data_IF_593217567907
#
_entry.id   IF_593217567907
#
_cell.length_a   1.000
_cell.length_b   1.000
_cell.length_c   1.000
_cell.angle_alpha   90.00
_cell.angle_beta   90.00
_cell.angle_gamma   90.00
#
_symmetry.space_group_name_H-M   'P 1'
#
loop_
_entity.id
_entity.type
_entity.pdbx_description
1 polymer ?
#
# COMPACT_ATOMS: atom_id res chain seq x y z
N UNK A 1 -20.71 -26.20 27.73
CA UNK A 1 -19.54 -25.61 27.63
C UNK A 1 -19.50 -25.51 26.06
N UNK A 2 -19.31 -24.21 26.06
CA UNK A 2 -19.31 -23.69 24.04
C UNK A 2 -17.75 -23.63 24.53
N UNK A 3 -17.51 -24.19 23.11
CA UNK A 3 -15.98 -24.74 22.51
C UNK A 3 -16.09 -23.48 21.50
N UNK A 4 -15.04 -22.73 22.21
CA UNK A 4 -14.47 -21.46 21.24
C UNK A 4 -13.35 -21.80 20.43
N UNK A 5 -13.47 -21.14 19.17
CA UNK A 5 -12.37 -21.71 18.06
C UNK A 5 -11.18 -21.66 18.38
N UNK A 6 -10.18 -22.19 17.66
CA UNK A 6 -8.80 -22.41 18.46
C UNK A 6 -7.78 -20.32 17.62
N UNK A 7 -8.95 -20.09 16.61
CA UNK A 7 -8.65 -18.74 16.46
C UNK A 7 -9.29 -17.74 17.38
N UNK A 8 -9.99 -17.66 17.91
CA UNK A 8 -10.31 -16.75 19.26
C UNK A 8 -9.91 -16.63 19.95
N UNK A 9 -8.66 -17.18 20.73
CA UNK A 9 -8.14 -16.75 21.97
C UNK A 9 -6.61 -16.20 21.60
N UNK A 10 -5.92 -15.61 20.41
CA UNK A 10 -5.03 -14.80 20.45
C UNK A 10 -5.53 -13.81 20.59
N UNK A 11 -4.74 -12.66 20.83
CA UNK A 11 -4.24 -11.28 20.30
C UNK A 11 -4.50 -10.82 19.24
N UNK A 12 -5.07 -10.06 18.72
CA UNK A 12 -5.54 -8.99 17.77
C UNK A 12 -4.34 -7.73 17.91
N UNK A 13 -3.64 -7.27 16.89
CA UNK A 13 -3.64 -5.82 16.72
C UNK A 13 -2.69 -5.67 15.46
N UNK A 14 -2.53 -4.11 15.14
CA UNK A 14 -1.70 -3.56 14.23
C UNK A 14 -1.04 -2.56 14.16
N UNK A 15 0.03 -2.27 13.73
CA UNK A 15 1.05 -1.21 13.99
C UNK A 15 0.35 -0.44 12.97
N UNK A 16 0.06 1.08 13.06
CA UNK A 16 -0.59 1.93 11.90
C UNK A 16 0.33 3.10 11.72
N UNK A 17 1.02 3.60 12.61
CA UNK A 17 2.09 4.92 12.41
C UNK A 17 3.01 4.20 12.64
N UNK A 18 4.44 4.87 11.96
CA UNK A 18 5.58 4.73 12.74
C UNK A 18 6.44 5.77 12.02
N UNK A 19 6.79 6.25 12.70
CA UNK A 19 7.79 7.99 12.43
C UNK A 19 7.84 8.87 14.01
N UNK A 20 7.81 9.78 13.63
CA UNK A 20 8.09 10.55 15.45
C UNK A 20 7.27 10.07 15.80
N UNK A 21 5.92 9.78 15.99
CA UNK A 21 5.22 9.08 16.96
C UNK A 21 5.20 7.17 16.29
N UNK A 22 5.01 6.26 17.22
CA UNK A 22 4.68 5.00 16.98
C UNK A 22 3.38 4.39 17.50
N UNK A 23 2.41 4.33 16.94
CA UNK A 23 0.96 3.95 17.76
C UNK A 23 0.14 2.73 16.78
N UNK A 24 -0.44 2.15 17.50
CA UNK A 24 -1.22 0.78 17.03
C UNK A 24 -2.28 1.12 17.76
N UNK A 25 -2.86 -0.92 17.69
CA UNK A 25 -3.83 -1.02 18.65
C UNK A 25 -3.71 -2.65 19.35
N UNK A 26 -3.73 -3.39 20.23
CA UNK A 26 -3.96 -4.46 20.81
C UNK A 26 -5.04 -4.79 21.69
N UNK A 27 -5.69 -5.98 20.86
CA UNK A 27 -6.92 -6.48 21.52
C UNK A 27 -6.80 -8.08 22.00
N UNK A 28 -7.33 -8.49 22.67
CA UNK A 28 -7.35 -10.00 23.44
C UNK A 28 -9.19 -10.10 23.07
N UNK A 29 -9.69 -10.94 22.17
CA UNK A 29 -10.89 -11.17 22.23
C UNK A 29 -11.51 -12.30 23.38
N UNK A 30 -10.25 -13.24 23.71
CA UNK A 30 -10.46 -13.84 24.75
C UNK A 30 -11.19 -13.38 26.13
N UNK A 31 -10.67 -11.71 26.29
CA UNK A 31 -10.52 -11.03 27.27
C UNK A 31 -11.30 -9.59 26.86
N UNK A 32 -12.13 -9.61 26.59
CA UNK A 32 -12.53 -8.33 25.86
C UNK A 32 -12.31 -6.46 26.34
N UNK A 33 -11.89 -6.31 27.72
CA UNK A 33 -11.63 -5.30 28.99
C UNK A 33 -10.44 -5.58 29.01
N UNK A 34 -9.67 -6.75 28.59
CA UNK A 34 -7.99 -6.94 28.76
C UNK A 34 -7.66 -5.69 28.09
N UNK A 35 -6.37 -4.91 28.95
CA UNK A 35 -5.68 -4.23 28.38
C UNK A 35 -4.36 -4.93 28.27
N UNK A 36 -3.58 -4.94 26.69
CA UNK A 36 -2.39 -5.59 26.60
C UNK A 36 -1.26 -4.67 26.88
N UNK A 37 -0.07 -5.35 27.29
CA UNK A 37 0.81 -4.23 27.26
C UNK A 37 1.73 -4.87 26.25
N UNK A 38 2.13 -3.66 25.48
CA UNK A 38 3.05 -4.02 24.28
C UNK A 38 4.33 -3.43 24.55
N UNK A 39 5.74 -4.09 24.08
CA UNK A 39 6.82 -3.92 23.82
C UNK A 39 7.37 -2.81 22.56
N UNK A 40 7.48 -2.06 22.52
CA UNK A 40 8.02 -1.30 21.06
C UNK A 40 9.83 -1.29 21.11
N UNK A 41 10.16 -2.05 20.27
CA UNK A 41 11.48 -1.98 20.53
C UNK A 41 12.02 -1.42 19.06
N UNK A 42 12.96 -0.80 19.42
CA UNK A 42 13.68 0.43 18.17
C UNK A 42 15.20 0.21 17.78
N UNK A 43 15.78 -0.43 16.57
CA UNK A 43 16.63 -0.59 16.23
C UNK A 43 17.22 -1.72 16.78
N UNK A 44 19.13 -1.80 16.25
CA UNK A 44 19.46 -3.02 16.99
C UNK A 44 21.11 -2.64 16.96
N UNK A 45 21.37 -2.61 18.50
CA UNK A 45 20.48 -3.28 19.36
C UNK A 45 19.58 -2.32 20.11
N UNK A 46 18.14 -3.63 20.65
CA UNK A 46 16.72 -2.71 20.74
C UNK A 46 16.70 -1.61 22.01
N UNK A 47 16.65 -0.54 21.53
CA UNK A 47 16.04 0.05 22.34
C UNK A 47 14.68 -0.18 22.93
N UNK A 48 14.05 -1.06 23.94
CA UNK A 48 13.09 -0.86 24.29
C UNK A 48 11.90 0.04 25.20
N UNK A 49 10.62 0.07 24.73
CA UNK A 49 9.41 1.39 25.28
C UNK A 49 8.57 0.40 25.60
N UNK A 50 7.85 0.53 26.93
CA UNK A 50 6.45 0.04 27.06
C UNK A 50 5.41 0.67 27.09
N UNK A 51 4.24 0.16 26.48
CA UNK A 51 3.13 0.70 26.44
C UNK A 51 2.14 -0.18 27.01
N UNK A 52 1.05 0.43 27.59
CA UNK A 52 -0.31 0.12 27.83
C UNK A 52 -1.09 0.53 26.46
N UNK A 53 -1.69 -0.44 25.55
CA UNK A 53 -3.02 -0.75 24.93
C UNK A 53 -4.33 -0.37 25.85
N UNK A 54 -4.41 0.93 26.33
CA UNK A 54 -5.41 1.83 26.94
C UNK A 54 -6.19 3.19 26.25
N UNK A 55 -5.59 3.35 24.95
CA UNK A 55 -6.34 4.94 24.58
C UNK A 55 -7.56 4.22 23.85
N UNK A 56 -8.11 5.16 23.73
CA UNK A 56 -9.67 5.01 23.39
C UNK A 56 -9.62 5.06 21.82
N UNK A 57 -10.72 4.57 20.84
CA UNK A 57 -10.58 4.35 19.72
C UNK A 57 -11.61 4.32 19.40
N UNK A 58 -13.02 4.91 18.74
CA UNK A 58 -13.60 4.99 18.39
C UNK A 58 -13.63 4.11 16.89
N UNK A 59 -13.03 3.95 15.99
CA UNK A 59 -12.70 2.87 15.20
C UNK A 59 -12.78 1.60 15.46
N UNK A 60 -12.00 1.29 16.55
CA UNK A 60 -12.27 -0.04 17.15
C UNK A 60 -13.39 -0.69 18.27
N UNK A 61 -13.88 0.33 18.61
CA UNK A 61 -15.20 0.01 19.15
C UNK A 61 -16.68 -0.39 18.13
N UNK A 62 -16.34 0.82 17.31
CA UNK A 62 -17.27 0.81 16.21
C UNK A 62 -17.03 -1.12 15.46
N UNK A 63 -15.89 -1.26 15.70
CA UNK A 63 -15.39 -2.93 14.67
C UNK A 63 -15.61 -3.85 15.54
N UNK A 64 -16.30 -3.51 17.26
CA UNK A 64 -16.69 -4.46 17.87
C UNK A 64 -15.89 -5.17 19.13
N UNK A 65 -14.39 -4.11 18.75
CA UNK A 65 -13.47 -4.77 19.70
C UNK A 65 -13.05 -4.32 21.50
N UNK A 66 -14.12 -4.80 22.10
CA UNK A 66 -14.21 -4.03 23.56
C UNK A 66 -15.18 -2.79 23.05
N UNK A 67 -13.92 -1.79 24.59
CA UNK A 67 -14.69 -0.89 24.70
C UNK A 67 -13.92 0.44 23.93
N UNK A 68 -13.19 -0.25 22.89
CA UNK A 68 -12.28 0.51 22.03
C UNK A 68 -11.26 1.21 22.87
N UNK A 69 -11.32 0.72 23.84
CA UNK A 69 -9.78 1.19 24.96
C UNK A 69 -8.49 0.14 24.86
N UNK A 70 -8.00 0.01 23.17
CA UNK A 70 -7.22 -1.07 22.76
C UNK A 70 -5.90 -0.08 21.95
N UNK A 71 -6.00 1.15 22.04
CA UNK A 71 -5.15 1.90 21.26
C UNK A 71 -3.83 1.82 21.73
N UNK A 72 -2.59 2.01 21.80
CA UNK A 72 -1.24 2.33 22.56
C UNK A 72 -0.82 3.09 21.26
N UNK A 73 0.00 4.57 22.60
CA UNK A 73 0.93 5.40 21.22
C UNK A 73 2.41 5.42 22.20
N UNK A 74 3.71 5.65 21.83
CA UNK A 74 4.95 5.98 22.28
C UNK A 74 5.49 7.21 21.08
N UNK A 75 5.72 8.30 21.61
CA UNK A 75 6.77 8.62 20.83
C UNK A 75 8.39 8.01 20.62
N UNK A 76 8.92 8.70 19.46
CA UNK A 76 10.15 8.36 19.02
C UNK A 76 11.03 8.94 20.25
N UNK A 77 11.79 7.83 20.96
CA UNK A 77 13.14 8.28 21.60
C UNK A 77 13.79 9.63 20.97
N UNK A 78 13.98 9.85 21.58
CA UNK A 78 14.71 11.51 21.01
C UNK A 78 16.23 11.19 20.59
N UNK A 79 16.82 10.60 21.85
CA UNK A 79 18.01 9.70 21.17
C UNK A 79 18.33 9.09 19.65
N UNK A 80 17.15 8.56 19.14
CA UNK A 80 16.77 8.36 17.59
C UNK A 80 16.26 9.32 16.45
N UNK A 81 16.58 10.76 17.43
CA UNK A 81 16.28 12.03 16.48
C UNK A 81 16.85 11.74 14.91
N UNK A 82 16.45 11.91 13.53
CA UNK A 82 17.19 11.89 12.55
C UNK A 82 18.15 10.46 12.11
N UNK A 83 17.75 9.41 12.76
CA UNK A 83 18.12 8.15 12.91
C UNK A 83 16.44 7.37 12.18
N UNK A 84 16.59 5.99 11.48
CA UNK A 84 15.46 5.62 11.14
C UNK A 84 15.88 3.86 11.56
N UNK A 85 15.42 3.98 12.83
CA UNK A 85 15.23 2.70 13.01
C UNK A 85 14.26 2.03 12.55
N UNK A 86 14.60 0.66 12.79
CA UNK A 86 13.59 -0.64 12.83
C UNK A 86 12.94 -0.41 13.77
N UNK A 87 11.06 -0.53 13.75
CA UNK A 87 10.25 -0.65 14.80
C UNK A 87 9.59 -2.22 14.80
N UNK A 88 9.97 -2.69 15.89
CA UNK A 88 9.20 -4.08 16.18
C UNK A 88 8.39 -3.68 17.15
N UNK A 89 7.23 -4.37 17.03
CA UNK A 89 5.57 -4.18 18.57
C UNK A 89 5.86 -5.61 18.91
N UNK A 90 5.78 -5.97 19.94
CA UNK A 90 5.66 -7.52 20.94
C UNK A 90 4.81 -7.30 22.18
N UNK A 91 3.69 -8.34 22.38
CA UNK A 91 2.85 -8.11 23.24
C UNK A 91 3.37 -9.18 24.33
N UNK A 92 3.65 -7.99 25.70
CA UNK A 92 4.34 -8.59 26.94
C UNK A 92 2.86 -9.86 27.46
N UNK A 93 3.28 -11.22 27.31
CA UNK A 93 2.51 -12.20 27.43
C UNK A 93 2.09 -12.82 26.48
N UNK A 94 2.83 -12.74 25.00
CA UNK A 94 2.03 -13.59 23.75
C UNK A 94 3.70 -13.17 23.24
N UNK A 95 4.50 -13.94 23.43
CA UNK A 95 6.02 -13.91 22.64
C UNK A 95 6.28 -14.26 21.59
N UNK A 96 5.29 -15.41 21.09
CA UNK A 96 4.84 -15.58 19.67
C UNK A 96 4.04 -14.98 18.50
N UNK A 97 3.46 -13.99 19.23
CA UNK A 97 2.05 -13.47 18.59
C UNK A 97 3.44 -11.92 17.68
N UNK A 98 3.22 -11.79 16.55
CA UNK A 98 3.33 -10.75 15.97
C UNK A 98 2.07 -10.11 15.67
N UNK A 99 2.24 -8.15 15.67
CA UNK A 99 1.02 -7.70 15.19
C UNK A 99 1.11 -7.43 14.02
N UNK A 100 -0.22 -7.51 13.45
CA UNK A 100 0.04 -6.55 12.16
C UNK A 100 0.81 -5.87 11.73
N UNK A 101 1.82 -5.30 10.29
CA UNK A 101 2.39 -4.26 10.08
C UNK A 101 3.73 -3.82 10.95
N UNK A 102 4.66 -5.34 11.49
CA UNK A 102 5.78 -5.28 12.52
C UNK A 102 6.84 -5.95 11.14
N UNK A 103 7.74 -5.90 10.94
CA UNK A 103 8.46 -4.76 11.72
C UNK A 103 8.56 -3.70 10.66
N UNK A 104 8.93 -1.79 11.14
CA UNK A 104 8.55 -1.02 10.01
C UNK A 104 9.89 0.03 10.18
N UNK A 105 10.12 0.89 9.20
CA UNK A 105 10.83 1.85 9.63
C UNK A 105 10.91 2.99 9.77
N UNK A 106 11.33 4.25 10.66
CA UNK A 106 10.68 5.16 11.17
C UNK A 106 11.09 6.20 10.04
N UNK A 107 10.45 6.19 9.10
CA UNK A 107 10.79 7.35 7.97
C UNK A 107 10.55 8.94 8.71
N UNK A 108 11.80 9.36 9.05
CA UNK A 108 11.31 10.96 9.58
C UNK A 108 11.70 12.02 8.62
N UNK A 109 12.31 11.51 7.45
CA UNK A 109 12.61 12.92 6.49
C UNK A 109 12.39 11.56 5.23
N UNK A 110 11.78 11.55 4.02
CA UNK A 110 11.70 10.86 2.66
C UNK A 110 13.09 11.04 2.11
N UNK A 111 13.66 12.15 2.35
CA UNK A 111 15.03 12.13 1.58
C UNK A 111 14.72 12.20 -0.31
N UNK A 112 15.78 11.31 -0.95
CA UNK A 112 16.23 10.79 -2.35
C UNK A 112 14.98 10.20 -2.52
N UNK A 113 14.08 10.15 -3.46
CA UNK A 113 13.37 9.01 -4.21
C UNK A 113 13.41 9.16 -6.01
N UNK A 114 13.57 8.08 -6.24
CA UNK A 114 13.82 7.73 -7.36
C UNK A 114 12.20 7.48 -8.21
N UNK A 115 11.45 7.83 -9.00
CA UNK A 115 10.39 7.28 -9.79
C UNK A 115 10.72 6.73 -11.33
N UNK A 116 10.73 5.85 -11.53
CA UNK A 116 10.74 5.16 -12.54
C UNK A 116 10.34 4.28 -13.09
N UNK A 117 10.24 3.56 -14.11
CA UNK A 117 9.26 2.84 -14.97
C UNK A 117 10.01 1.43 -14.61
N UNK A 118 9.35 -0.18 -14.45
CA UNK A 118 9.93 -1.17 -14.51
C UNK A 118 10.36 -1.55 -15.42
N UNK A 119 11.72 -2.44 -15.85
CA UNK A 119 12.28 -2.88 -17.24
C UNK A 119 11.81 -4.36 -17.06
N UNK A 120 11.72 -4.91 -17.90
CA UNK A 120 11.22 -6.52 -18.44
C UNK A 120 12.46 -7.79 -18.19
N UNK A 121 13.32 -7.00 -17.23
CA UNK A 121 14.04 -8.31 -16.78
C UNK A 121 14.23 -8.80 -15.32
N UNK A 122 14.19 -10.29 -15.35
CA UNK A 122 13.91 -10.96 -14.17
C UNK A 122 14.72 -10.39 -12.55
N UNK A 123 15.49 -9.49 -12.98
CA UNK A 123 16.35 -9.01 -11.62
C UNK A 123 15.25 -7.82 -10.86
N UNK A 124 14.69 -7.15 -12.28
CA UNK A 124 13.81 -5.94 -11.51
C UNK A 124 12.64 -6.49 -11.41
N UNK A 125 11.66 -7.31 -11.70
CA UNK A 125 10.52 -8.51 -11.72
C UNK A 125 10.52 -8.75 -10.26
N UNK A 126 11.75 -9.31 -10.50
CA UNK A 126 12.18 -9.87 -8.97
C UNK A 126 12.21 -9.16 -7.90
N UNK A 127 12.15 -7.83 -7.77
CA UNK A 127 11.96 -6.51 -6.83
C UNK A 127 11.24 -6.64 -7.16
N UNK A 128 10.33 -6.59 -8.25
CA UNK A 128 9.06 -5.73 -7.83
C UNK A 128 8.10 -6.67 -7.34
N UNK A 129 8.36 -8.04 -7.64
CA UNK A 129 7.31 -9.18 -6.79
C UNK A 129 7.85 -9.09 -5.40
N UNK A 130 8.62 -9.16 -5.11
CA UNK A 130 9.07 -9.16 -3.53
C UNK A 130 9.03 -7.92 -2.49
N UNK A 131 8.81 -6.33 -3.41
CA UNK A 131 7.97 -5.14 -2.73
C UNK A 131 6.46 -5.50 -2.76
N UNK A 132 5.72 -6.24 -3.82
CA UNK A 132 4.35 -6.41 -3.50
C UNK A 132 4.51 -7.63 -2.38
N UNK A 133 5.27 -8.97 -2.39
CA UNK A 133 4.60 -9.64 -1.34
C UNK A 133 5.09 -9.29 0.16
N UNK A 134 6.00 -8.12 0.21
CA UNK A 134 6.27 -7.84 1.33
C UNK A 134 4.90 -6.64 1.87
N UNK A 135 3.93 -6.17 0.79
CA UNK A 135 3.16 -5.01 0.97
C UNK A 135 1.75 -6.13 1.66
N UNK A 136 1.56 -7.81 0.95
CA UNK A 136 0.73 -8.62 1.07
C UNK A 136 0.87 -8.91 2.79
N UNK A 137 2.05 -9.39 3.10
CA UNK A 137 2.67 -9.88 4.11
C UNK A 137 2.20 -8.94 4.84
N UNK A 138 2.70 -7.46 4.89
CA UNK A 138 2.60 -6.33 6.06
C UNK A 138 0.86 -6.19 6.33
N UNK A 139 0.11 -6.67 5.43
CA UNK A 139 -1.55 -6.24 5.00
C UNK A 139 -2.35 -7.89 5.82
N UNK A 140 -1.33 -8.99 6.45
CA UNK A 140 -1.30 -10.01 6.45
C UNK A 140 -2.20 -11.08 5.74
N UNK A 141 -2.22 -10.84 4.36
CA UNK A 141 -2.30 -11.31 3.18
C UNK A 141 -1.32 -12.75 2.92
N UNK A 142 -1.95 -13.78 2.04
CA UNK A 142 -1.25 -14.82 1.35
C UNK A 142 -0.56 -14.66 0.40
N UNK A 143 1.14 -14.52 0.34
CA UNK A 143 1.46 -14.10 -1.02
C UNK A 143 1.24 -15.18 -2.17
N UNK A 144 1.02 -16.32 -2.04
CA UNK A 144 1.33 -17.27 -3.18
C UNK A 144 -0.07 -17.19 -3.78
N UNK A 145 -0.95 -16.72 -3.04
CA UNK A 145 -2.03 -16.69 -3.97
C UNK A 145 -2.18 -15.11 -4.08
N UNK A 146 -2.00 -14.24 -3.73
CA UNK A 146 -2.20 -12.61 -3.77
C UNK A 146 -1.38 -11.68 -5.03
N UNK A 147 0.10 -12.57 -5.16
CA UNK A 147 1.11 -12.27 -6.03
C UNK A 147 1.70 -12.77 -6.86
N UNK A 148 1.46 -11.66 -8.13
CA UNK A 148 1.74 -12.72 -9.46
C UNK A 148 3.24 -13.23 -9.33
N UNK A 149 3.11 -14.52 -10.72
CA UNK A 149 4.76 -14.63 -10.64
C UNK A 149 6.04 -14.01 -11.30
N UNK A 150 6.70 -13.72 -11.57
CA UNK A 150 7.86 -13.28 -12.48
C UNK A 150 7.37 -13.27 -13.77
N UNK A 151 6.63 -14.59 -14.25
CA UNK A 151 6.72 -14.59 -15.65
C UNK A 151 5.26 -14.11 -16.25
N UNK A 152 4.11 -14.03 -14.98
CA UNK A 152 3.00 -13.28 -15.23
C UNK A 152 3.34 -11.64 -15.44
N UNK A 153 3.90 -11.40 -14.19
CA UNK A 153 4.13 -9.57 -14.68
C UNK A 153 4.92 -9.56 -16.00
N UNK A 154 6.02 -10.26 -16.56
CA UNK A 154 6.61 -10.08 -17.89
C UNK A 154 5.28 -10.23 -18.56
N UNK A 155 4.48 -11.18 -18.88
CA UNK A 155 3.79 -11.27 -19.73
C UNK A 155 2.64 -10.31 -19.76
N UNK A 156 2.16 -9.93 -18.72
CA UNK A 156 1.01 -8.79 -18.47
C UNK A 156 2.15 -7.21 -19.24
N UNK A 157 3.22 -7.12 -18.93
CA UNK A 157 4.32 -5.94 -19.15
C UNK A 157 4.31 -6.54 -20.64
N UNK A 158 4.52 -7.11 -21.18
CA UNK A 158 4.85 -7.18 -22.64
C UNK A 158 3.66 -7.84 -23.47
N UNK A 159 2.46 -7.36 -22.82
CA UNK A 159 1.27 -7.41 -23.79
C UNK A 159 1.15 -9.26 -24.64
N UNK A 160 1.76 -10.17 -24.08
CA UNK A 160 1.65 -11.45 -23.90
C UNK A 160 1.08 -12.25 -23.36
N UNK A 161 -0.50 -12.03 -23.37
CA UNK A 161 -2.03 -12.39 -23.04
C UNK A 161 -1.74 -14.24 -23.64
N UNK A 162 -1.83 -15.14 -22.69
CA UNK A 162 -1.76 -16.61 -23.55
C UNK A 162 -2.98 -17.41 -23.29
N UNK A 163 -3.89 -16.13 -23.51
CA UNK A 163 -5.61 -16.60 -23.70
C UNK A 163 -5.91 -15.31 -24.43
N UNK A 164 -5.67 -14.14 -25.45
CA UNK A 164 -5.92 -13.74 -26.81
C UNK A 164 -5.81 -14.30 -27.64
N UNK A 165 -6.76 -14.26 -28.95
CA UNK A 165 -7.01 -14.37 -30.33
C UNK A 165 -6.03 -12.82 -30.84
N UNK A 166 -5.05 -12.98 -32.17
CA UNK A 166 -3.98 -12.88 -32.68
C UNK A 166 -4.78 -10.77 -33.32
N UNK A 167 -6.64 -11.25 -32.96
CA UNK A 167 -7.02 -10.48 -34.32
C UNK A 167 -7.54 -8.86 -33.83
N UNK A 168 -7.27 -8.99 -32.33
CA UNK A 168 -7.23 -7.52 -31.99
C UNK A 168 -6.07 -6.79 -31.66
N UNK A 169 -5.86 -6.25 -32.60
CA UNK A 169 -4.45 -5.59 -32.53
C UNK A 169 -4.43 -4.35 -32.30
N UNK A 170 -4.97 -4.17 -30.72
CA UNK A 170 -4.71 -3.25 -30.10
C UNK A 170 -3.85 -3.10 -28.90
N UNK A 171 -2.17 -2.90 -29.32
CA UNK A 171 -1.32 -2.41 -28.43
C UNK A 171 -1.98 -1.57 -26.89
N UNK A 172 -2.57 -2.53 -25.93
CA UNK A 172 -3.28 -1.58 -25.09
C UNK A 172 -1.90 -1.10 -24.00
N UNK A 173 -1.50 0.15 -23.88
CA UNK A 173 -0.31 0.63 -23.29
C UNK A 173 -0.43 0.42 -21.90
N UNK A 174 1.11 -0.44 -21.64
CA UNK A 174 1.14 -0.68 -20.20
C UNK A 174 2.40 0.00 -19.34
N UNK A 175 2.20 0.18 -18.75
CA UNK A 175 3.59 0.61 -17.79
C UNK A 175 3.42 0.46 -15.87
N UNK A 176 4.13 0.04 -15.68
CA UNK A 176 4.44 -0.06 -13.89
C UNK A 176 5.69 0.69 -13.55
N UNK A 177 5.20 1.99 -12.76
CA UNK A 177 6.36 3.30 -11.98
C UNK A 177 6.22 2.06 -10.55
N UNK A 178 7.61 2.65 -10.47
CA UNK A 178 8.04 2.05 -9.40
C UNK A 178 8.80 3.59 -8.52
N UNK A 179 8.39 3.74 -7.29
CA UNK A 179 9.40 4.79 -6.19
C UNK A 179 10.08 3.73 -5.56
N UNK A 180 11.62 4.46 -5.66
CA UNK A 180 12.64 3.49 -5.04
C UNK A 180 13.48 4.85 -4.28
N UNK A 181 13.95 4.22 -3.30
CA UNK A 181 14.28 5.32 -1.95
C UNK A 181 15.63 4.34 -1.23
N UNK A 182 16.80 4.46 -1.11
CA UNK A 182 17.56 3.36 -0.73
C UNK A 182 18.15 2.22 -1.47
N UNK A 183 17.90 2.58 -2.66
CA UNK A 183 18.01 1.04 -3.15
C UNK A 183 16.81 0.22 -3.14
N UNK A 184 15.44 0.49 -2.10
CA UNK A 184 14.40 -0.10 -2.02
C UNK A 184 13.54 0.14 -3.02
N UNK A 185 12.09 -0.51 -3.33
CA UNK A 185 10.97 -0.24 -3.65
C UNK A 185 10.34 0.03 -2.30
N UNK A 186 9.71 1.49 -2.65
CA UNK A 186 8.88 1.83 -1.50
C UNK A 186 7.56 2.30 -1.72
N UNK A 187 7.15 1.71 -3.21
CA UNK A 187 5.83 2.33 -3.92
C UNK A 187 5.67 1.59 -5.13
N UNK A 188 4.71 1.34 -5.50
CA UNK A 188 3.98 1.00 -7.19
C UNK A 188 3.33 1.94 -7.91
N UNK A 189 3.16 2.68 -8.85
CA UNK A 189 2.07 2.82 -9.91
C UNK A 189 2.08 2.28 -11.41
N UNK A 190 0.52 0.72 -11.05
CA UNK A 190 0.55 0.14 -12.22
C UNK A 190 -0.47 0.78 -13.18
N UNK A 191 -0.47 1.52 -14.21
CA UNK A 191 -1.04 1.83 -15.46
C UNK A 191 -1.76 0.53 -16.77
N UNK A 192 -2.49 0.15 -17.37
CA UNK A 192 -2.36 -0.31 -17.96
C UNK A 192 -3.68 -0.63 -18.23
N UNK A 193 -4.45 -1.86 -18.86
CA UNK A 193 -5.89 -2.16 -19.37
C UNK A 193 -6.07 -2.98 -17.80
N UNK A 194 -7.82 -3.51 -17.34
CA UNK A 194 -7.81 -3.83 -16.66
C UNK A 194 -9.23 -3.05 -15.91
N UNK A 195 -9.72 -3.97 -14.83
CA UNK A 195 -10.64 -2.84 -13.58
C UNK A 195 -9.81 -1.48 -13.47
N UNK A 196 -10.52 -0.75 -12.90
CA UNK A 196 -12.15 -0.68 -13.30
C UNK A 196 -12.49 -0.07 -14.52
N UNK A 197 -11.32 0.12 -15.01
CA UNK A 197 -11.95 0.74 -16.44
C UNK A 197 -12.05 -0.52 -17.63
N UNK A 198 -13.24 0.15 -18.31
CA UNK A 198 -14.30 -0.96 -18.76
C UNK A 198 -13.34 -1.33 -20.57
N UNK A 199 -13.35 -2.47 -20.85
CA UNK A 199 -12.80 -2.34 -22.13
C UNK A 199 -13.33 -1.81 -23.37
N UNK A 200 -12.44 -1.32 -24.20
CA UNK A 200 -12.79 -0.29 -25.37
C UNK A 200 -13.14 1.27 -24.81
N UNK A 201 -13.41 1.23 -23.55
CA UNK A 201 -13.73 2.84 -23.29
C UNK A 201 -12.69 3.71 -23.20
N UNK A 202 -11.54 3.11 -24.04
CA UNK A 202 -10.59 4.58 -24.23
C UNK A 202 -10.02 4.86 -22.99
N UNK A 203 -9.96 4.24 -21.85
CA UNK A 203 -9.14 4.44 -20.48
C UNK A 203 -8.26 3.62 -20.05
N UNK A 204 -7.38 3.75 -19.47
CA UNK A 204 -6.27 2.99 -18.97
C UNK A 204 -6.92 2.55 -17.18
N UNK A 205 -6.46 1.76 -16.63
CA UNK A 205 -7.14 1.23 -14.74
C UNK A 205 -5.04 1.73 -14.11
N UNK A 206 -5.85 2.35 -13.39
CA UNK A 206 -4.69 2.65 -12.39
C UNK A 206 -4.92 2.09 -11.49
N UNK A 207 -3.39 1.70 -10.54
CA UNK A 207 -3.58 0.99 -9.05
C UNK A 207 -2.44 1.58 -8.60
N UNK A 208 -1.94 1.90 -7.34
CA UNK A 208 -1.47 2.45 -6.51
C UNK A 208 -1.54 2.13 -5.00
N UNK A 209 -0.22 2.08 -4.87
CA UNK A 209 0.17 1.42 -3.28
C UNK A 209 1.88 2.23 -2.92
N UNK A 210 1.19 2.32 -1.50
CA UNK A 210 2.81 2.81 -1.18
C UNK A 210 3.20 2.30 0.06
N UNK A 211 4.23 2.04 0.24
CA UNK A 211 4.74 1.55 1.49
C UNK A 211 4.10 1.93 3.15
N UNK A 212 3.51 1.83 3.88
CA UNK A 212 3.35 2.67 4.94
C UNK A 212 3.91 3.59 5.59
N UNK A 213 5.45 3.15 5.84
CA UNK A 213 6.51 3.81 6.01
C UNK A 213 6.71 5.27 5.27
N UNK A 214 6.56 5.27 3.98
CA UNK A 214 6.52 6.79 3.55
C UNK A 214 5.46 7.32 2.88
N UNK A 215 4.25 6.95 3.72
CA UNK A 215 3.02 7.78 3.40
C UNK A 215 3.22 9.19 4.47
N UNK A 216 2.15 10.07 3.49
CA UNK A 216 2.09 11.56 4.12
C UNK A 216 3.30 12.58 3.55
N UNK A 217 4.51 11.75 3.13
CA UNK A 217 5.55 12.68 2.41
C UNK A 217 5.33 13.15 0.98
N UNK A 218 3.98 13.17 0.49
CA UNK A 218 3.59 13.26 -0.53
C UNK A 218 4.31 12.64 -1.96
N UNK A 219 4.31 11.96 -1.43
CA UNK A 219 5.01 10.77 -2.87
C UNK A 219 3.83 9.95 -3.40
N UNK A 220 2.44 9.67 -3.11
CA UNK A 220 1.28 9.31 -3.93
C UNK A 220 0.76 10.13 -4.80
N UNK A 221 1.50 11.71 -4.71
CA UNK A 221 1.19 12.74 -5.37
C UNK A 221 1.91 12.72 -6.85
N UNK A 222 3.11 13.05 -6.20
CA UNK A 222 4.46 12.82 -7.14
C UNK A 222 3.90 11.39 -8.57
N UNK A 223 4.10 10.16 -7.72
CA UNK A 223 4.40 9.00 -8.49
C UNK A 223 2.46 8.93 -9.32
N UNK A 224 1.43 9.62 -9.10
CA UNK A 224 0.59 9.43 -9.48
C UNK A 224 0.68 11.15 -11.07
N UNK A 225 0.91 11.41 -10.70
CA UNK A 225 1.30 12.92 -11.43
C UNK A 225 2.95 12.37 -12.49
N UNK A 226 3.49 11.29 -12.07
CA UNK A 226 4.18 10.36 -13.35
C UNK A 226 3.44 9.97 -13.82
N UNK A 227 2.52 8.67 -13.76
CA UNK A 227 1.39 8.28 -14.27
C UNK A 227 0.76 9.18 -15.11
N UNK A 228 -0.05 10.04 -14.69
CA UNK A 228 -0.84 10.99 -15.72
C UNK A 228 0.01 11.56 -17.19
N UNK A 229 1.87 12.49 -16.20
CA UNK A 229 2.46 12.45 -17.46
C UNK A 229 2.70 11.44 -18.70
N UNK A 230 2.79 10.09 -18.14
CA UNK A 230 2.75 8.71 -19.36
C UNK A 230 1.71 8.43 -20.15
N UNK A 231 0.99 8.75 -19.06
CA UNK A 231 -0.60 8.14 -19.43
C UNK A 231 -1.02 9.57 -20.79
N UNK A 232 -0.35 10.89 -20.68
CA UNK A 232 -1.27 11.69 -21.64
C UNK A 232 -0.78 11.26 -22.97
N UNK A 233 -1.57 11.60 -24.06
CA UNK A 233 -1.90 10.96 -25.51
C UNK A 233 -1.65 9.76 -25.74
N UNK A 234 -1.91 8.87 -24.25
CA UNK A 234 -1.84 6.93 -24.54
C UNK A 234 -3.12 6.72 -24.53
N UNK A 235 -4.03 7.30 -23.58
CA UNK A 235 -5.48 7.32 -23.27
C UNK A 235 -6.09 8.59 -23.33
N UNK A 236 -7.75 8.33 -23.50
CA UNK A 236 -8.31 9.54 -22.99
C UNK A 236 -8.37 10.38 -21.55
N UNK A 237 -8.57 9.02 -20.43
CA UNK A 237 -8.65 8.96 -19.07
C UNK A 237 -7.35 7.88 -18.12
N UNK A 238 -7.53 8.20 -16.92
CA UNK A 238 -6.81 7.31 -16.11
C UNK A 238 -8.66 7.03 -15.39
N UNK A 239 -8.46 5.81 -14.51
CA UNK A 239 -9.80 4.90 -13.63
C UNK A 239 -8.66 4.52 -12.63
N UNK A 240 -9.30 4.95 -11.71
CA UNK A 240 -9.14 3.68 -10.43
C UNK A 240 -10.24 3.26 -9.12
N UNK A 241 -10.02 2.31 -8.64
CA UNK A 241 -11.28 2.27 -7.62
C UNK A 241 -10.56 2.52 -6.31
N UNK A 242 -11.61 3.30 -5.23
CA UNK A 242 -11.45 3.19 -4.00
C UNK A 242 -11.90 2.58 -2.93
N UNK A 243 -12.08 2.21 -1.74
CA UNK A 243 -13.10 1.83 -0.53
C UNK A 243 -13.26 3.02 -0.37
N UNK A 244 -14.89 3.37 0.27
CA UNK A 244 -15.62 4.28 0.36
C UNK A 244 -15.12 5.00 1.87
N UNK A 245 -14.20 4.23 2.45
CA UNK A 245 -13.87 4.29 3.85
C UNK A 245 -12.12 5.10 3.76
N UNK A 246 -11.21 4.77 2.42
CA UNK A 246 -10.00 5.60 2.54
C UNK A 246 -9.81 7.19 1.86
N UNK A 247 -10.52 7.93 3.47
CA UNK A 247 -10.60 9.19 3.48
C UNK A 247 -9.22 9.94 2.84
N UNK A 248 -7.73 9.09 3.14
CA UNK A 248 -6.78 9.61 2.41
C UNK A 248 -6.52 9.53 1.11
N UNK A 249 -6.82 8.36 0.58
CA UNK A 249 -6.51 8.16 -1.03
C UNK A 249 -7.94 9.22 -1.88
N UNK A 250 -9.14 9.06 -1.32
CA UNK A 250 -10.29 10.42 -1.99
C UNK A 250 -9.64 11.56 -1.90
N UNK A 251 -8.89 12.00 -0.41
CA UNK A 251 -8.24 13.87 -0.96
C UNK A 251 -7.88 13.57 -1.58
N UNK A 252 -6.48 12.76 -1.72
CA UNK A 252 -5.71 12.43 -2.82
C UNK A 252 -6.31 12.57 -4.34
N UNK A 253 -7.06 11.94 -4.75
CA UNK A 253 -7.57 11.73 -5.80
C UNK A 253 -8.36 13.34 -6.03
N UNK A 254 -9.17 13.52 -5.29
CA UNK A 254 -9.82 14.33 -5.84
C UNK A 254 -9.20 15.97 -5.83
N UNK A 255 -7.87 16.28 -4.98
CA UNK A 255 -6.67 16.90 -5.57
C UNK A 255 -5.88 16.85 -6.53
N UNK A 256 -6.28 15.85 -7.15
CA UNK A 256 -5.43 15.32 -8.58
C UNK A 256 -6.23 15.70 -9.74
N UNK A 257 -7.83 16.46 -9.33
CA UNK A 257 -8.89 16.28 -10.16
C UNK A 257 -10.09 14.62 -10.74
N UNK A 258 -9.82 14.03 -9.84
CA UNK A 258 -10.27 12.69 -10.12
C UNK A 258 -12.10 12.88 -9.51
N UNK A 259 -12.93 12.70 -10.35
CA UNK A 259 -14.45 12.55 -10.44
C UNK A 259 -14.59 11.35 -9.63
N UNK A 260 -15.75 11.19 -9.32
CA UNK A 260 -16.58 10.35 -8.95
C UNK A 260 -17.54 9.80 -9.95
N UNK A 261 -17.30 8.31 -10.37
CA UNK A 261 -18.19 8.04 -11.14
C UNK A 261 -19.34 6.82 -10.57
N UNK A 262 -19.51 6.82 -8.83
CA UNK A 262 -20.51 6.33 -8.38
C UNK A 262 -19.51 4.77 -8.01
N UNK A 263 -20.31 3.70 -7.45
CA UNK A 263 -20.27 2.90 -6.71
C UNK A 263 -19.94 1.67 -7.77
N UNK A 264 -18.75 1.33 -7.48
CA UNK A 264 -18.54 -0.30 -8.99
C UNK A 264 -17.64 -1.53 -7.49
N UNK A 265 -18.57 -2.83 -7.83
CA UNK A 265 -18.17 -3.89 -7.05
C UNK A 265 -16.42 -4.36 -7.93
N UNK A 266 -15.76 -5.12 -6.68
CA UNK A 266 -14.72 -5.49 -7.00
C UNK A 266 -15.18 -7.06 -8.26
N UNK A 267 -15.02 -7.58 -9.04
CA UNK A 267 -15.45 -8.72 -9.66
C UNK A 267 -14.52 -10.20 -8.43
N UNK A 268 -13.74 -9.96 -7.90
CA UNK A 268 -13.19 -11.20 -7.27
C UNK A 268 -13.71 -11.19 -5.75
N UNK A 269 -14.31 -10.23 -5.30
CA UNK A 269 -14.87 -9.97 -4.01
C UNK A 269 -16.33 -9.64 -3.95
N UNK A 270 -16.61 -8.87 -4.97
CA UNK A 270 -18.16 -8.01 -4.34
C UNK A 270 -18.19 -7.21 -3.58
N UNK A 271 -16.75 -6.92 -2.73
CA UNK A 271 -16.53 -5.34 -2.29
C UNK A 271 -17.02 -4.25 -3.18
N UNK A 272 -17.51 -3.62 -2.06
CA UNK A 272 -17.96 -1.70 -3.02
C UNK A 272 -16.85 -0.67 -2.58
N UNK A 273 -16.80 -0.55 -4.26
CA UNK A 273 -15.41 0.83 -4.18
C UNK A 273 -16.19 1.85 -4.95
N UNK A 274 -15.73 3.36 -5.00
CA UNK A 274 -15.60 4.03 -5.93
C UNK A 274 -15.12 4.55 -7.06
N UNK A 275 -15.61 3.97 -7.89
CA UNK A 275 -15.13 4.27 -9.36
C UNK A 275 -14.40 5.67 -9.84
N UNK A 276 -13.76 6.30 -10.09
CA UNK A 276 -12.60 7.84 -10.41
C UNK A 276 -12.18 7.73 -11.53
N UNK A 277 -12.22 8.87 -12.12
CA UNK A 277 -11.60 9.04 -13.11
C UNK A 277 -11.21 10.54 -13.42
N UNK A 278 -10.19 10.72 -14.01
CA UNK A 278 -9.42 12.08 -14.49
C UNK A 278 -8.92 11.61 -15.63
N UNK A 279 -9.66 13.11 -16.69
CA UNK A 279 -9.80 13.26 -18.12
C UNK A 279 -7.92 13.63 -18.38
N UNK A 280 -7.16 13.12 -19.21
CA UNK A 280 -6.10 13.31 -19.49
C UNK A 280 -5.83 14.19 -21.06
N UNK A 281 -4.91 15.45 -20.61
CA UNK A 281 -5.09 15.99 -22.16
C UNK A 281 -4.20 15.43 -23.44
N UNK A 282 -4.27 15.86 -24.63
CA UNK A 282 -3.69 15.56 -25.80
C UNK A 282 -2.18 15.52 -25.56
N UNK A 283 -1.33 15.21 -25.58
CA UNK A 283 -0.08 15.27 -25.38
C UNK A 283 0.55 16.60 -25.69
N UNK A 284 1.10 17.38 -24.98
CA UNK A 284 1.82 18.88 -25.14
C UNK A 284 3.25 18.42 -24.65
N UNK A 285 4.01 18.05 -25.26
CA UNK A 285 5.82 17.57 -25.30
C UNK A 285 6.05 16.55 -25.44
N UNK A 286 7.33 15.97 -25.82
CA UNK A 286 7.97 14.91 -25.81
C UNK A 286 7.58 14.04 -25.32
N UNK A 287 6.86 12.86 -26.02
CA UNK A 287 6.77 11.36 -25.29
C UNK A 287 7.80 10.85 -23.98
N UNK A 288 7.12 10.11 -23.32
CA UNK A 288 7.55 9.50 -22.03
C UNK A 288 8.56 8.26 -22.92
N UNK A 289 9.55 8.36 -22.95
CA UNK A 289 10.16 6.68 -23.33
C UNK A 289 10.22 6.19 -22.26
N UNK A 290 9.74 5.03 -21.98
CA UNK A 290 10.15 4.02 -21.39
C UNK A 290 11.61 3.33 -20.63
N UNK A 291 12.16 3.98 -21.67
CA UNK A 291 13.90 3.77 -21.05
C UNK A 291 14.60 4.02 -20.12
N UNK A 292 14.21 5.23 -20.34
CA UNK A 292 15.53 6.26 -19.31
C UNK A 292 15.15 7.50 -18.65
N UNK A 293 14.14 7.60 -18.48
CA UNK A 293 13.85 8.67 -17.26
C UNK A 293 13.62 8.62 -15.71
N UNK A 294 14.21 8.64 -15.29
CA UNK A 294 14.39 9.07 -13.55
C UNK A 294 13.64 10.14 -12.94
N UNK A 295 13.12 10.60 -12.18
CA UNK A 295 12.10 11.50 -12.12
C UNK A 295 12.59 11.17 -10.15
N UNK A 296 13.79 12.41 -9.84
CA UNK A 296 14.20 12.67 -8.15
C UNK A 296 13.21 13.74 -7.39
N UNK A 297 12.69 13.21 -6.68
CA UNK A 297 11.76 13.71 -5.67
C UNK A 297 12.49 14.02 -4.52
N UNK A 298 11.78 14.63 -4.13
CA UNK A 298 12.59 14.97 -2.01
C UNK A 298 11.33 15.87 -2.01
#
# INVERSE_FOLDING_TARGET
>A
MTIVPEGCLDPEGCLDMVGHRVSGWAWLPAEPGRRLRVEVLFGDPPMRVEALADQHRPDLESAGKGDGQHGFAVPLPDSLAGREPVVDVRLTGFPGVRLRGTPRRAILTLGLVTLRAIRTMDADLGRLRGFLAGMVRLNGGCVDTAVPSVADLHAWLTGRDTDRNEEDDCWTDRCWLVAERGGRMVGHCRIGPGWPAPPGSGALALGIELHPDIRGFGLGRQLMLAAHRWAAGRCARLELAVLPHNAHALALYRALGYVDLGPTALPETGEIHHRMAVALPAPQGPVWHIGRSVILVN
#
